data_IF_637459124172
#
_entry.id   IF_637459124172
#
_cell.length_a   1.000
_cell.length_b   1.000
_cell.length_c   1.000
_cell.angle_alpha   90.00
_cell.angle_beta   90.00
_cell.angle_gamma   90.00
#
_symmetry.space_group_name_H-M   'P 1'
#
loop_
_entity.id
_entity.type
_entity.pdbx_description
1 polymer ?
#
# COMPACT_ATOMS: atom_id res chain seq x y z
N UNK A 1 17.45 -21.87 -4.10
CA UNK A 1 16.67 -20.41 -4.75
C UNK A 1 17.61 -19.23 -4.52
N UNK A 2 17.67 -18.36 -6.21
CA UNK A 2 18.50 -16.83 -6.08
C UNK A 2 17.52 -16.17 -6.69
N UNK A 3 17.39 -15.06 -6.06
CA UNK A 3 17.04 -13.93 -7.08
C UNK A 3 17.30 -14.03 -8.20
N UNK A 4 16.91 -14.11 -9.25
CA UNK A 4 17.25 -13.44 -10.29
C UNK A 4 17.06 -11.99 -11.31
N UNK A 5 15.95 -11.39 -10.83
CA UNK A 5 15.09 -9.99 -11.54
C UNK A 5 14.57 -9.48 -10.00
N UNK A 6 14.24 -8.11 -9.99
CA UNK A 6 13.20 -7.21 -9.44
C UNK A 6 13.03 -6.27 -10.73
N UNK A 7 11.72 -6.40 -11.15
CA UNK A 7 11.14 -5.19 -11.99
C UNK A 7 9.94 -4.67 -11.22
N UNK A 8 9.65 -3.63 -11.62
CA UNK A 8 8.74 -2.40 -10.98
C UNK A 8 7.71 -2.17 -12.51
N UNK A 9 6.35 -2.33 -12.00
CA UNK A 9 5.46 -1.78 -13.18
C UNK A 9 3.99 -0.91 -12.20
N UNK A 10 4.00 0.20 -13.14
CA UNK A 10 2.75 1.11 -12.15
C UNK A 10 1.76 0.50 -12.85
N UNK A 11 1.03 -0.24 -12.14
CA UNK A 11 -0.09 -0.79 -12.56
C UNK A 11 -1.51 0.40 -11.91
N UNK A 12 -2.47 1.01 -12.76
CA UNK A 12 -3.58 2.00 -12.51
C UNK A 12 -2.19 3.51 -11.84
N UNK A 13 -2.22 3.55 -10.16
CA UNK A 13 -1.78 4.74 -9.54
C UNK A 13 -0.32 3.42 -8.75
N UNK A 14 -0.33 2.65 -8.63
CA UNK A 14 0.25 1.92 -7.91
C UNK A 14 1.85 1.33 -8.17
N UNK A 15 2.88 1.75 -7.63
CA UNK A 15 3.89 0.92 -8.23
C UNK A 15 3.79 -0.81 -7.55
N UNK A 16 3.46 -1.53 -8.48
CA UNK A 16 3.65 -3.23 -8.10
C UNK A 16 5.20 -3.74 -8.36
N UNK A 17 6.14 -4.41 -7.76
CA UNK A 17 7.15 -5.09 -7.24
C UNK A 17 6.98 -6.72 -8.10
N UNK A 18 7.79 -7.18 -8.71
CA UNK A 18 8.05 -8.60 -8.87
C UNK A 18 9.35 -8.72 -9.24
N UNK A 19 9.48 -9.98 -8.04
CA UNK A 19 10.89 -10.79 -7.74
C UNK A 19 10.93 -11.85 -8.55
N UNK A 20 11.54 -12.07 -9.03
CA UNK A 20 12.21 -13.29 -9.66
C UNK A 20 12.99 -14.01 -9.25
N UNK A 21 13.15 -15.86 -9.59
CA UNK A 21 13.83 -16.89 -9.04
C UNK A 21 14.27 -17.70 -10.08
N UNK A 22 15.59 -18.48 -10.00
CA UNK A 22 15.99 -19.73 -10.92
C UNK A 22 15.13 -20.71 -10.48
N UNK A 23 14.71 -20.57 -9.70
CA UNK A 23 13.77 -21.88 -9.73
C UNK A 23 12.20 -21.81 -10.07
N UNK A 24 11.70 -20.31 -11.07
CA UNK A 24 10.51 -20.09 -11.36
C UNK A 24 9.75 -19.79 -10.67
N UNK A 25 9.55 -19.44 -9.03
CA UNK A 25 8.79 -18.92 -7.86
C UNK A 25 9.13 -17.58 -8.44
N UNK A 26 8.05 -16.49 -8.16
CA UNK A 26 8.50 -15.16 -8.59
C UNK A 26 7.52 -14.84 -7.54
N UNK A 27 7.58 -13.21 -6.61
CA UNK A 27 7.20 -12.84 -5.97
C UNK A 27 6.39 -11.71 -5.82
N UNK A 28 4.93 -10.98 -5.82
CA UNK A 28 4.63 -9.76 -5.46
C UNK A 28 4.49 -9.23 -4.62
N UNK A 29 4.79 -7.63 -4.52
CA UNK A 29 4.19 -6.90 -3.50
C UNK A 29 4.50 -5.41 -3.88
N UNK A 30 3.53 -4.85 -3.36
CA UNK A 30 3.21 -3.49 -4.09
C UNK A 30 3.28 -2.29 -2.87
N UNK A 31 3.74 -1.06 -3.67
CA UNK A 31 3.97 0.02 -2.68
C UNK A 31 2.19 1.09 -2.42
N UNK A 32 2.52 2.27 -2.00
CA UNK A 32 1.74 2.81 -1.70
C UNK A 32 0.99 3.41 -2.96
N UNK A 33 -0.25 3.52 -3.40
CA UNK A 33 -1.02 4.14 -4.27
C UNK A 33 -0.92 5.44 -4.55
N UNK A 34 -0.87 5.64 -5.62
CA UNK A 34 -0.69 7.02 -6.17
C UNK A 34 0.89 7.76 -5.51
N UNK A 35 1.81 7.08 -5.81
CA UNK A 35 2.94 7.75 -5.53
C UNK A 35 3.89 6.61 -6.56
N UNK A 36 4.10 7.20 -7.70
CA UNK A 36 4.33 6.30 -8.92
C UNK A 36 6.07 6.67 -9.15
N UNK A 37 6.59 8.01 -8.01
CA UNK A 37 7.72 7.99 -7.67
C UNK A 37 8.53 7.46 -7.11
N UNK A 38 7.99 6.25 -6.23
CA UNK A 38 8.75 5.06 -5.81
C UNK A 38 9.30 4.21 -6.67
N UNK A 39 8.90 3.80 -7.82
CA UNK A 39 9.45 3.05 -8.95
C UNK A 39 10.53 3.62 -8.56
N UNK A 40 11.66 4.19 -8.98
CA UNK A 40 13.10 4.71 -9.32
C UNK A 40 13.60 3.90 -8.02
N UNK A 41 12.89 4.40 -6.61
CA UNK A 41 13.64 4.35 -5.16
C UNK A 41 13.49 2.23 -4.98
N UNK A 42 12.65 1.85 -5.43
CA UNK A 42 12.61 0.25 -5.12
C UNK A 42 13.56 -0.51 -6.66
N UNK A 43 13.50 -0.01 -7.48
CA UNK A 43 14.68 0.02 -8.56
C UNK A 43 16.23 -0.16 -8.19
N UNK A 44 16.99 0.72 -7.17
CA UNK A 44 17.59 1.12 -6.55
C UNK A 44 18.12 0.11 -5.75
N UNK A 45 17.07 -0.92 -4.74
CA UNK A 45 17.80 -2.04 -4.27
C UNK A 45 17.84 -3.02 -5.20
N UNK A 46 17.52 -3.13 -6.29
CA UNK A 46 17.87 -4.31 -7.49
C UNK A 46 19.57 -5.12 -7.69
N UNK A 47 20.21 -4.34 -7.47
CA UNK A 47 21.67 -5.17 -7.58
C UNK A 47 21.95 -5.25 -5.83
N UNK A 48 21.50 -4.69 -5.13
CA UNK A 48 21.60 -5.10 -3.82
C UNK A 48 20.83 -6.42 -3.28
N UNK A 49 20.26 -7.01 -3.77
CA UNK A 49 19.24 -8.52 -3.68
C UNK A 49 19.73 -9.41 -4.61
N UNK A 50 20.02 -8.93 -5.68
CA UNK A 50 20.24 -10.32 -6.94
C UNK A 50 21.22 -10.96 -6.51
N UNK A 51 21.34 -12.65 -6.54
CA UNK A 51 21.61 -13.86 -6.12
C UNK A 51 21.57 -13.92 -4.96
N UNK A 52 20.61 -13.12 -4.06
CA UNK A 52 20.79 -13.44 -2.65
C UNK A 52 19.44 -15.10 -2.58
N UNK A 53 19.31 -15.24 -2.04
CA UNK A 53 18.10 -16.32 -1.58
C UNK A 53 17.05 -15.97 -1.15
N UNK A 54 15.91 -15.85 -1.41
CA UNK A 54 14.58 -14.66 -1.31
C UNK A 54 14.08 -15.54 -0.31
N UNK A 55 14.25 -16.96 0.24
CA UNK A 55 13.49 -17.35 1.43
C UNK A 55 14.21 -17.14 3.04
N UNK A 56 15.41 -16.38 2.72
CA UNK A 56 15.70 -15.77 3.82
C UNK A 56 15.96 -14.52 3.99
N UNK A 57 14.98 -14.08 4.30
CA UNK A 57 13.50 -12.89 4.22
C UNK A 57 14.46 -11.72 5.12
N UNK A 58 14.44 -12.25 6.27
CA UNK A 58 14.52 -11.38 7.27
C UNK A 58 16.76 -11.10 6.73
N UNK A 59 17.37 -11.72 6.74
CA UNK A 59 18.78 -11.60 6.35
C UNK A 59 19.00 -10.66 4.65
N UNK A 60 18.02 -10.87 3.88
CA UNK A 60 17.86 -9.82 2.50
C UNK A 60 17.24 -8.45 2.85
N UNK A 61 16.48 -8.53 3.86
CA UNK A 61 16.19 -7.40 4.34
C UNK A 61 16.92 -6.57 5.32
N UNK A 62 17.85 -7.23 6.44
CA UNK A 62 18.96 -6.68 6.76
C UNK A 62 19.64 -5.73 6.07
N UNK A 63 20.37 -6.35 5.17
CA UNK A 63 20.97 -5.62 3.73
C UNK A 63 20.43 -4.25 3.26
N UNK A 64 18.98 -3.86 3.34
CA UNK A 64 18.05 -3.19 3.01
C UNK A 64 17.23 -1.85 3.66
N UNK A 65 17.00 -2.64 5.25
CA UNK A 65 15.80 -1.53 5.37
C UNK A 65 17.11 -0.39 6.35
N UNK A 66 18.27 -0.86 6.80
CA UNK A 66 19.04 0.38 6.93
C UNK A 66 19.24 1.70 6.27
N UNK A 67 18.85 1.86 4.65
CA UNK A 67 18.65 2.82 3.84
C UNK A 67 17.18 3.45 3.82
N UNK A 68 16.40 2.49 4.40
CA UNK A 68 14.80 2.66 3.75
C UNK A 68 14.00 2.72 5.06
N UNK A 69 14.90 3.05 6.53
CA UNK A 69 14.04 3.63 7.62
C UNK A 69 13.34 4.52 7.54
N UNK A 70 13.63 5.69 6.72
CA UNK A 70 12.87 6.98 6.82
C UNK A 70 11.50 6.69 5.06
N UNK A 71 10.42 7.68 5.55
CA UNK A 71 9.57 7.79 4.40
C UNK A 71 10.50 8.61 3.38
N UNK A 72 10.13 8.79 2.59
CA UNK A 72 9.27 7.49 1.23
C UNK A 72 9.94 6.90 1.11
N UNK A 73 11.60 5.93 1.38
CA UNK A 73 12.10 4.69 1.45
C UNK A 73 11.39 3.79 1.72
N UNK A 74 11.17 3.88 3.19
CA UNK A 74 10.73 3.16 3.81
C UNK A 74 9.19 1.76 2.96
N UNK A 75 8.71 2.49 2.43
CA UNK A 75 7.54 2.39 1.62
C UNK A 75 8.09 1.39 0.35
N UNK A 76 9.25 2.12 -0.17
CA UNK A 76 9.82 1.05 -1.25
C UNK A 76 10.55 -0.57 0.21
N UNK A 77 11.19 -0.54 0.54
CA UNK A 77 11.45 -1.43 1.33
C UNK A 77 10.78 -2.38 1.92
N UNK A 78 8.80 -2.22 2.31
CA UNK A 78 8.03 -2.78 2.20
C UNK A 78 7.35 -3.20 0.95
N UNK A 79 7.72 -2.65 -0.07
CA UNK A 79 7.10 -3.53 -1.23
C UNK A 79 7.96 -4.80 -1.53
N UNK A 80 9.11 -4.56 -1.04
CA UNK A 80 10.25 -5.54 -1.94
C UNK A 80 9.61 -6.80 -0.55
N UNK A 81 9.37 -6.14 0.70
CA UNK A 81 9.73 -7.18 1.78
C UNK A 81 8.65 -7.68 1.40
N UNK A 82 7.22 -7.58 0.96
CA UNK A 82 5.91 -8.72 0.33
C UNK A 82 6.51 -9.58 -0.40
N UNK A 83 7.03 -8.86 -1.32
CA UNK A 83 7.27 -9.90 -2.64
C UNK A 83 8.36 -10.61 -2.12
N UNK A 84 9.56 -10.81 -1.29
CA UNK A 84 9.90 -11.82 -0.89
C UNK A 84 9.14 -12.84 0.13
N UNK A 85 8.26 -12.49 1.05
CA UNK A 85 7.64 -13.27 2.12
C UNK A 85 6.49 -14.23 1.05
N UNK A 86 5.77 -13.53 -0.07
CA UNK A 86 5.16 -14.02 -1.19
C UNK A 86 5.64 -14.85 -1.79
N UNK A 87 7.62 -14.92 -2.15
CA UNK A 87 8.24 -16.10 -2.64
C UNK A 87 8.32 -16.99 -1.08
N UNK A 88 8.43 -16.60 -0.09
CA UNK A 88 8.94 -18.24 0.94
C UNK A 88 7.57 -18.24 1.07
N UNK A 89 5.90 -17.97 1.43
CA UNK A 89 5.02 -18.46 1.16
C UNK A 89 4.87 -20.01 0.21
N UNK A 90 4.70 -19.27 -1.09
CA UNK A 90 4.65 -20.03 -2.31
C UNK A 90 5.83 -21.60 -2.53
N UNK A 91 6.93 -21.12 -1.91
CA UNK A 91 8.20 -22.28 -1.60
C UNK A 91 8.09 -23.12 -0.89
N UNK A 92 7.07 -22.87 0.36
CA UNK A 92 7.02 -23.18 1.44
C UNK A 92 5.65 -24.19 1.22
N UNK A 93 4.73 -24.09 -0.05
CA UNK A 93 3.35 -24.65 -0.02
C UNK A 93 3.02 -23.99 0.94
N UNK A 94 2.93 -23.09 1.94
CA UNK A 94 2.00 -22.35 3.18
C UNK A 94 1.73 -20.52 2.96
N UNK A 95 0.50 -20.23 2.67
CA UNK A 95 0.00 -18.81 3.39
C UNK A 95 1.13 -18.05 4.19
N UNK A 96 1.05 -16.72 3.52
CA UNK A 96 2.28 -16.06 4.13
C UNK A 96 2.12 -16.51 6.16
N UNK A 97 0.37 -15.74 6.22
CA UNK A 97 0.42 -15.99 7.96
C UNK A 97 0.57 -16.93 8.45
N UNK A 98 0.46 -18.12 7.83
CA UNK A 98 1.31 -19.42 8.66
C UNK A 98 2.47 -19.33 8.83
N UNK A 99 3.47 -18.41 7.87
CA UNK A 99 4.89 -18.37 8.35
C UNK A 99 5.31 -17.50 9.42
N UNK A 100 4.01 -16.42 9.98
CA UNK A 100 4.43 -15.79 10.26
C UNK A 100 3.69 -15.87 11.92
N UNK A 101 3.60 -16.64 12.00
CA UNK A 101 2.97 -17.60 13.55
C UNK A 101 1.68 -18.13 13.31
N UNK A 102 0.93 -18.33 12.76
CA UNK A 102 -0.47 -18.67 12.45
C UNK A 102 -1.41 -17.60 12.68
N UNK A 103 -2.47 -18.23 12.78
CA UNK A 103 -3.90 -17.61 12.72
C UNK A 103 -4.43 -16.61 13.96
N UNK A 104 -4.95 -15.68 13.74
CA UNK A 104 -4.97 -14.90 15.12
C UNK A 104 -6.85 -14.84 15.50
N UNK A 105 -7.47 -14.64 14.36
CA UNK A 105 -8.31 -14.51 13.81
C UNK A 105 -9.65 -15.07 12.67
N UNK A 106 -10.46 -15.62 12.52
CA UNK A 106 -11.31 -15.71 11.41
C UNK A 106 -11.39 -14.43 10.95
N UNK A 107 -12.24 -13.72 11.78
CA UNK A 107 -12.81 -12.42 10.73
C UNK A 107 -12.57 -11.39 11.38
N UNK A 108 -11.95 -9.85 10.93
CA UNK A 108 -11.66 -8.54 10.93
C UNK A 108 -12.92 -8.01 10.95
N UNK A 109 -13.36 -6.95 12.15
CA UNK A 109 -14.36 -6.33 11.59
C UNK A 109 -13.48 -4.83 10.72
N UNK A 110 -14.43 -4.44 9.85
CA UNK A 110 -14.12 -3.50 8.87
C UNK A 110 -15.22 -2.22 9.14
N UNK A 111 -14.22 -0.87 8.64
CA UNK A 111 -15.32 -0.26 8.57
C UNK A 111 -14.76 0.49 7.09
N UNK A 112 -15.93 1.40 6.41
CA UNK A 112 -16.30 2.31 5.50
C UNK A 112 -15.43 3.57 5.39
N UNK A 113 -14.35 3.43 5.19
CA UNK A 113 -13.40 4.69 4.99
C UNK A 113 -12.67 5.46 3.73
N UNK A 114 -13.31 4.59 2.50
CA UNK A 114 -12.98 4.91 1.48
C UNK A 114 -14.18 5.07 0.45
N UNK A 115 -15.00 4.05 0.11
CA UNK A 115 -16.31 4.45 -0.36
C UNK A 115 -16.84 5.77 -0.04
N UNK A 116 -16.66 7.03 -0.59
CA UNK A 116 -16.97 8.27 -0.50
C UNK A 116 -17.98 8.49 -2.05
N UNK A 117 -19.14 9.68 -1.65
CA UNK A 117 -19.61 10.23 -2.37
C UNK A 117 -19.14 11.65 -2.70
N UNK A 118 -19.58 12.48 -3.87
CA UNK A 118 -19.03 13.55 -3.98
C UNK A 118 -20.22 14.69 -2.87
N UNK A 119 -19.70 15.51 -2.32
CA UNK A 119 -20.53 16.32 -1.36
C UNK A 119 -20.42 17.97 -2.46
N UNK A 120 -21.94 18.48 -2.01
CA UNK A 120 -22.35 19.57 -2.70
C UNK A 120 -21.52 21.00 -2.21
N UNK A 121 -20.93 20.80 -1.13
CA UNK A 121 -20.75 21.67 0.18
C UNK A 121 -19.23 21.38 1.08
N UNK A 122 -19.38 22.10 2.37
CA UNK A 122 -18.32 21.65 3.45
C UNK A 122 -19.21 22.00 4.43
N UNK A 123 -20.33 22.58 3.97
CA UNK A 123 -20.86 22.44 5.69
C UNK A 123 -21.29 21.46 6.33
N UNK A 124 -22.17 21.23 7.69
CA UNK A 124 -21.97 20.62 8.70
C UNK A 124 -22.90 19.24 8.04
N UNK A 125 -24.02 19.38 7.23
CA UNK A 125 -25.13 19.37 6.57
C UNK A 125 -24.75 18.24 5.30
N UNK A 126 -23.45 18.86 4.73
CA UNK A 126 -23.12 18.06 3.80
C UNK A 126 -22.34 17.12 4.21
N UNK A 127 -21.69 16.84 5.22
CA UNK A 127 -20.78 15.76 5.34
C UNK A 127 -21.93 14.97 6.24
N UNK A 128 -22.88 15.04 6.97
CA UNK A 128 -24.16 14.61 7.40
C UNK A 128 -24.65 13.52 6.07
N UNK A 129 -25.30 14.70 5.15
CA UNK A 129 -25.41 13.30 3.65
C UNK A 129 -24.87 12.52 3.56
N UNK A 130 -23.54 12.69 3.25
CA UNK A 130 -22.61 12.31 2.83
C UNK A 130 -22.34 11.04 3.96
N UNK A 131 -22.02 10.64 5.15
CA UNK A 131 -22.34 10.06 5.93
C UNK A 131 -23.55 8.99 6.12
N UNK A 132 -24.55 9.67 5.87
CA UNK A 132 -26.02 8.76 4.96
C UNK A 132 -25.45 7.76 4.40
N UNK A 133 -24.95 8.45 2.75
CA UNK A 133 -25.15 7.78 1.60
C UNK A 133 -24.26 6.41 2.24
N UNK A 134 -22.88 7.14 2.58
CA UNK A 134 -22.01 6.04 3.10
C UNK A 134 -22.50 5.00 3.71
N UNK A 135 -23.32 5.26 4.63
CA UNK A 135 -23.95 4.03 5.70
C UNK A 135 -25.02 3.44 5.01
N UNK A 136 -25.78 4.11 3.81
CA UNK A 136 -26.93 2.94 3.24
C UNK A 136 -25.94 2.37 2.11
N UNK A 137 -24.80 2.19 1.72
CA UNK A 137 -24.17 1.56 0.88
C UNK A 137 -24.58 0.22 0.77
N UNK A 138 -24.60 -0.61 -0.13
CA UNK A 138 -25.51 -1.76 -0.16
C UNK A 138 -23.75 -2.97 0.58
N UNK A 139 -22.90 -2.82 0.63
CA UNK A 139 -21.92 -3.25 1.74
C UNK A 139 -22.67 -3.62 3.09
N UNK A 140 -23.13 -2.82 3.73
CA UNK A 140 -23.80 -2.18 4.97
C UNK A 140 -22.94 -2.17 6.16
N UNK A 141 -21.81 -1.47 5.76
CA UNK A 141 -20.68 -1.05 6.95
C UNK A 141 -21.23 -0.60 8.57
N UNK A 142 -21.30 -0.88 9.62
CA UNK A 142 -21.45 -1.12 10.88
C UNK A 142 -20.80 -0.26 11.55
N UNK A 143 -19.85 0.68 10.74
CA UNK A 143 -18.70 1.70 11.29
C UNK A 143 -18.32 2.37 9.65
N UNK A 144 -18.48 3.83 10.05
CA UNK A 144 -17.96 4.95 8.98
C UNK A 144 -16.95 5.77 9.63
N UNK A 145 -16.34 6.03 8.57
CA UNK A 145 -15.11 7.27 9.27
C UNK A 145 -15.12 8.00 7.76
N UNK A 146 -15.84 9.31 8.05
CA UNK A 146 -15.85 10.62 7.48
C UNK A 146 -14.78 11.82 7.87
N UNK A 147 -13.87 12.29 7.07
CA UNK A 147 -12.96 13.20 7.24
C UNK A 147 -13.80 14.90 7.48
N UNK A 148 -13.53 15.46 8.30
CA UNK A 148 -14.10 16.58 8.35
C UNK A 148 -13.26 17.67 8.22
N UNK A 149 -12.22 17.31 8.30
CA UNK A 149 -11.13 18.28 7.73
C UNK A 149 -10.76 18.56 6.02
N UNK A 150 -9.70 18.69 6.32
CA UNK A 150 -9.20 19.30 4.73
C UNK A 150 -9.37 17.77 3.61
N UNK A 151 -9.04 16.97 4.17
CA UNK A 151 -8.91 15.55 3.87
C UNK A 151 -10.13 15.32 3.30
N UNK A 152 -11.20 15.31 3.96
CA UNK A 152 -12.65 15.36 3.37
C UNK A 152 -12.96 16.35 2.67
N UNK A 153 -12.26 17.11 2.19
CA UNK A 153 -12.96 18.17 1.22
C UNK A 153 -12.12 18.53 0.31
N UNK A 154 -10.94 17.66 0.21
CA UNK A 154 -9.69 17.62 -0.96
C UNK A 154 -10.37 17.40 -2.16
N UNK A 155 -11.30 16.62 -2.57
CA UNK A 155 -11.53 15.99 -3.82
C UNK A 155 -12.39 16.77 -4.50
N UNK A 156 -13.24 18.32 -3.69
CA UNK A 156 -13.69 19.56 -4.57
C UNK A 156 -13.02 20.41 -4.48
N UNK A 157 -11.41 20.42 -3.77
CA UNK A 157 -10.93 21.51 -4.43
C UNK A 157 -9.81 21.60 -4.89
N UNK A 158 -9.89 22.22 -5.84
CA UNK A 158 -8.79 22.59 -7.01
C UNK A 158 -7.74 22.89 -6.65
N UNK A 159 -6.46 22.21 -7.37
CA UNK A 159 -5.39 22.55 -6.56
C UNK A 159 -4.69 22.34 -5.31
N UNK A 160 -5.68 21.70 -4.33
CA UNK A 160 -5.60 21.89 -2.99
C UNK A 160 -3.81 20.69 -2.07
N UNK A 161 -3.84 20.38 -3.17
CA UNK A 161 -2.13 19.58 -2.47
C UNK A 161 -0.94 20.16 -3.47
N UNK A 162 -1.51 21.44 -4.30
CA UNK A 162 -0.26 21.78 -5.12
C UNK A 162 -0.56 23.04 -5.50
N UNK A 163 -0.96 24.38 -4.54
CA UNK A 163 -1.54 24.99 -4.67
C UNK A 163 -2.56 25.52 -4.34
N UNK A 164 -3.49 24.97 -3.74
CA UNK A 164 -4.54 25.98 -3.33
C UNK A 164 -4.74 27.15 -2.51
N UNK A 165 -5.23 28.07 -3.27
CA UNK A 165 -5.00 29.78 -2.40
C UNK A 165 -5.76 29.23 -0.51
N UNK A 166 -4.52 30.17 0.08
CA UNK A 166 -4.48 29.95 1.46
C UNK A 166 -6.42 30.56 1.78
N UNK A 167 -6.83 31.24 0.99
CA UNK A 167 -8.54 31.99 1.13
C UNK A 167 -9.10 31.07 1.14
N UNK A 168 -9.03 29.86 0.23
CA UNK A 168 -9.51 28.61 0.31
C UNK A 168 -9.44 27.61 1.61
N UNK A 169 -8.47 27.33 2.45
CA UNK A 169 -8.13 26.63 3.12
C UNK A 169 -8.55 26.86 4.34
N UNK A 170 -9.35 28.74 4.45
CA UNK A 170 -10.11 29.02 6.16
C UNK A 170 -11.47 28.78 6.21
#
# INVERSE_FOLDING_TARGET
>A
MKITDLKVAIIGNAPIVRITTDEGIDGVGAAEYRKPYLKPMIEFYRDMIIGKDPTDVERVMLGIRRMGSFKPWGAAVSAIEMALWDIAGKSAGLPVYKLLGGKVRDRVQVYNGSVRYEMDGLEPENYAENMQKMKDHPYNFSIIKQAVSFHGGMQNVDGFYYGTPVKKMR
#
